data_IF_355536695685
#
_entry.id   IF_355536695685
#
_cell.length_a   1.000
_cell.length_b   1.000
_cell.length_c   1.000
_cell.angle_alpha   90.00
_cell.angle_beta   90.00
_cell.angle_gamma   90.00
#
_symmetry.space_group_name_H-M   'P 1'
#
loop_
_entity.id
_entity.type
_entity.pdbx_description
1 polymer ?
#
# COMPACT_ATOMS: atom_id res chain seq x y z
N UNK A 1 -0.57 3.40 5.11
CA UNK A 1 -1.57 3.74 5.75
C UNK A 1 -1.33 4.37 7.48
N UNK A 2 -0.69 5.17 8.05
CA UNK A 2 -0.46 5.68 8.82
C UNK A 2 -2.29 5.67 9.87
N UNK A 3 -3.07 5.69 9.00
CA UNK A 3 -4.46 5.41 9.46
C UNK A 3 -4.80 4.51 10.21
N UNK A 4 -4.20 2.81 9.49
CA UNK A 4 -4.17 1.65 9.90
C UNK A 4 -4.39 1.62 11.45
N UNK A 5 -3.41 2.48 12.63
CA UNK A 5 -3.32 2.04 14.10
C UNK A 5 -4.24 2.92 14.57
N UNK A 6 -5.06 4.27 13.88
CA UNK A 6 -5.92 4.51 14.80
C UNK A 6 -6.96 4.20 15.08
N UNK A 7 -7.40 3.96 16.26
CA UNK A 7 -8.42 3.66 17.17
C UNK A 7 -10.05 3.53 16.55
N UNK A 8 -10.65 2.20 16.07
CA UNK A 8 -11.53 2.47 14.93
C UNK A 8 -11.40 2.30 13.66
N UNK A 9 -9.85 2.22 13.27
CA UNK A 9 -9.84 1.18 12.02
C UNK A 9 -10.29 0.86 11.63
N UNK A 10 -11.27 0.96 10.30
CA UNK A 10 -11.80 -0.58 9.33
C UNK A 10 -11.59 -0.44 8.24
N UNK A 11 -10.84 -1.52 7.80
CA UNK A 11 -10.04 -1.53 6.09
C UNK A 11 -11.49 -1.13 5.40
N UNK A 12 -12.67 -1.92 5.50
CA UNK A 12 -14.01 -1.64 4.64
C UNK A 12 -14.28 -0.18 4.88
N UNK A 13 -14.21 0.55 5.72
CA UNK A 13 -14.90 1.75 5.86
C UNK A 13 -13.89 2.81 5.14
N UNK A 14 -12.41 2.20 5.34
CA UNK A 14 -11.44 3.56 4.52
C UNK A 14 -11.63 2.88 3.20
N UNK A 15 -11.66 1.74 2.71
CA UNK A 15 -11.64 1.44 1.37
C UNK A 15 -12.96 2.21 0.53
N UNK A 16 -14.10 1.66 1.40
CA UNK A 16 -15.58 3.13 1.11
C UNK A 16 -15.17 4.37 0.74
N UNK A 17 -14.74 4.96 1.50
CA UNK A 17 -13.40 6.40 1.65
C UNK A 17 -13.19 6.68 0.60
N UNK A 18 -12.23 5.87 0.23
CA UNK A 18 -11.27 6.20 -1.08
C UNK A 18 -11.54 5.66 -1.89
N UNK A 19 -13.09 5.04 -2.56
CA UNK A 19 -14.39 4.83 -3.49
C UNK A 19 -12.94 3.64 -4.16
N UNK A 20 -12.83 2.61 -3.01
CA UNK A 20 -11.98 1.52 -3.73
C UNK A 20 -12.20 0.15 -3.08
N UNK A 21 -12.03 -1.42 -3.44
CA UNK A 21 -12.50 -2.12 -2.96
C UNK A 21 -11.85 -2.74 -1.68
N UNK A 22 -12.30 -3.04 -0.82
CA UNK A 22 -12.14 -3.74 0.71
C UNK A 22 -10.65 -4.71 0.52
N UNK A 23 -10.78 -5.57 -0.64
CA UNK A 23 -9.57 -6.79 -0.70
C UNK A 23 -8.78 -6.00 -1.52
N UNK A 24 -8.67 -4.48 -2.19
CA UNK A 24 -7.12 -3.83 -2.56
C UNK A 24 -6.70 -3.20 -1.51
N UNK A 25 -7.64 -3.23 0.03
CA UNK A 25 -6.86 -2.34 1.11
C UNK A 25 -6.52 -4.03 2.06
N UNK A 26 -6.85 -4.64 2.08
CA UNK A 26 -6.48 -6.08 2.78
C UNK A 26 -5.36 -6.29 2.08
N UNK A 27 -5.17 -6.41 0.60
CA UNK A 27 -3.91 -6.57 0.13
C UNK A 27 -2.31 -5.72 -0.13
N UNK A 28 -2.83 -4.62 -0.19
CA UNK A 28 -1.81 -3.62 0.22
C UNK A 28 -1.44 -3.31 1.31
N UNK A 29 -1.80 -3.61 2.74
CA UNK A 29 -1.67 -3.61 4.15
C UNK A 29 -0.71 -5.30 4.49
N UNK A 30 -1.30 -6.53 3.69
CA UNK A 30 -0.56 -7.39 4.13
C UNK A 30 0.74 -7.37 3.17
N UNK A 31 1.06 -6.88 2.06
CA UNK A 31 2.07 -6.48 1.25
C UNK A 31 3.13 -6.01 1.83
N UNK A 32 2.67 -4.52 2.40
CA UNK A 32 2.96 -3.12 2.72
C UNK A 32 3.52 -3.13 4.05
N UNK A 33 2.85 -3.88 5.14
CA UNK A 33 3.19 -3.64 6.21
C UNK A 33 4.66 -4.65 6.88
N UNK A 34 5.09 -3.83 7.83
CA UNK A 34 6.19 -4.64 8.52
C UNK A 34 5.96 -4.16 10.16
N UNK A 35 6.13 -5.49 10.57
CA UNK A 35 5.52 -6.10 12.40
C UNK A 35 4.14 -5.23 12.43
N UNK A 36 3.15 -5.99 11.60
CA UNK A 36 1.85 -4.95 11.61
C UNK A 36 1.93 -3.42 11.59
N UNK A 37 2.41 -2.75 11.22
CA UNK A 37 2.87 -1.11 11.00
C UNK A 37 2.95 -0.85 9.03
N UNK A 38 1.98 -0.72 8.67
CA UNK A 38 1.93 -0.41 7.66
C UNK A 38 3.25 0.90 6.95
N UNK A 39 4.32 0.84 6.12
CA UNK A 39 5.03 1.58 5.89
C UNK A 39 5.21 1.45 4.43
N UNK A 40 5.27 3.49 4.66
CA UNK A 40 4.75 3.90 2.77
C UNK A 40 5.97 3.99 2.18
N UNK A 41 6.90 4.22 2.99
CA UNK A 41 8.65 4.03 2.32
C UNK A 41 8.49 2.98 1.77
N UNK A 42 8.28 1.49 2.26
CA UNK A 42 8.32 0.57 2.14
C UNK A 42 7.45 0.22 0.94
N UNK A 43 6.46 0.45 0.41
CA UNK A 43 5.55 0.56 -0.66
C UNK A 43 6.18 0.77 -1.82
N UNK A 44 6.27 2.34 -1.62
CA UNK A 44 7.04 3.44 -2.96
C UNK A 44 8.25 2.25 -3.36
N UNK A 45 9.47 1.95 -2.68
CA UNK A 45 10.33 1.09 -3.00
C UNK A 45 10.18 -0.20 -3.59
N UNK A 46 9.20 -0.83 -3.09
CA UNK A 46 8.60 -2.38 -3.63
C UNK A 46 8.14 -1.55 -5.04
N UNK A 47 7.63 -0.93 -5.05
CA UNK A 47 6.77 -0.23 -6.62
C UNK A 47 7.57 0.15 -7.78
N UNK A 48 8.70 0.89 -7.07
CA UNK A 48 10.12 1.29 -7.85
C UNK A 48 10.54 0.23 -8.54
N UNK A 49 11.01 -1.06 -7.36
CA UNK A 49 12.23 -2.09 -8.06
C UNK A 49 11.09 -3.30 -8.77
N UNK A 50 9.63 -3.50 -8.56
CA UNK A 50 9.29 -4.03 -9.72
C UNK A 50 9.02 -2.89 -10.82
N UNK A 51 8.95 -1.94 -10.61
CA UNK A 51 9.18 -1.03 -12.47
C UNK A 51 10.38 -0.97 -12.80
N UNK A 52 11.60 -1.13 -12.44
CA UNK A 52 12.62 -1.50 -12.20
C UNK A 52 13.21 -2.52 -13.03
N UNK A 53 12.30 -3.79 -12.74
CA UNK A 53 12.51 -5.52 -13.08
C UNK A 53 11.81 -5.50 -14.22
N UNK A 54 10.33 -5.04 -14.11
CA UNK A 54 9.66 -5.25 -15.51
C UNK A 54 10.30 -4.60 -17.18
N UNK A 55 9.60 -5.03 -18.02
CA UNK A 55 10.20 -4.56 -19.34
C UNK A 55 10.06 -3.22 -19.57
N UNK A 56 9.10 -2.21 -19.32
CA UNK A 56 8.90 -1.29 -19.18
C UNK A 56 9.98 -0.20 -18.20
N UNK A 57 10.90 0.04 -18.41
CA UNK A 57 11.71 0.54 -17.09
C UNK A 57 11.73 2.10 -17.10
N UNK A 58 11.59 2.60 -15.95
CA UNK A 58 11.49 4.21 -15.70
C UNK A 58 12.89 4.21 -16.10
N UNK A 59 12.92 5.85 -17.38
CA UNK A 59 13.97 6.48 -17.17
C UNK A 59 13.87 7.68 -16.39
N UNK A 60 15.10 7.68 -15.17
CA UNK A 60 15.03 8.49 -14.30
C UNK A 60 16.47 9.25 -14.94
N UNK A 61 15.59 10.85 -15.31
CA UNK A 61 16.64 12.10 -15.83
C UNK A 61 17.68 12.19 -14.99
#
# INVERSE_FOLDING_TARGET
MLESRKEGFSARKFAELIKRHPSTIYRELKRNSINDVYQAQYASDNTFARRRRGHRKLKID
#
